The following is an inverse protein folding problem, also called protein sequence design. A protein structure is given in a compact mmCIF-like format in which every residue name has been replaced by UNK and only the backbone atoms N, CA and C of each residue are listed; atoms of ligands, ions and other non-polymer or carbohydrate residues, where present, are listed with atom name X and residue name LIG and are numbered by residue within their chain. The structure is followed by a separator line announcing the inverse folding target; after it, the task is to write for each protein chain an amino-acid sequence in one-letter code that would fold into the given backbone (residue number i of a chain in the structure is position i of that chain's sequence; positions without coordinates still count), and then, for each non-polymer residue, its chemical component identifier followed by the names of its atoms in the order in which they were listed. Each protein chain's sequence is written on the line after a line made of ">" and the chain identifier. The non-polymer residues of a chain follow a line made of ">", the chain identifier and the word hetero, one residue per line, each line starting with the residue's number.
data_IF_753280964573
#
_entry.id   IF_753280964573
#
_cell.length_a   1.000
_cell.length_b   1.000
_cell.length_c   1.000
_cell.angle_alpha   90.00
_cell.angle_beta   90.00
_cell.angle_gamma   90.00
#
_symmetry.space_group_name_H-M   'P 1'
#
loop_
_entity.id
_entity.type
_entity.pdbx_description
1 polymer ?
#
# COMPACT_ATOMS: atom_id res chain seq x y z
N UNK A 1 -7.79 18.05 -3.49
CA UNK A 1 -7.31 17.21 -3.97
C UNK A 1 -6.64 15.95 -3.08
N UNK A 2 -5.52 15.92 -2.18
CA UNK A 2 -5.32 15.28 -1.21
C UNK A 2 -5.98 15.01 -0.58
N UNK A 3 -6.66 15.25 -0.03
CA UNK A 3 -8.14 15.21 1.50
C UNK A 3 -8.32 13.85 0.49
N UNK A 4 -9.11 14.13 -0.76
CA UNK A 4 -9.71 12.92 -1.94
C UNK A 4 -9.11 12.02 -1.85
N UNK A 5 -7.79 11.92 -2.51
CA UNK A 5 -7.48 11.07 -3.90
C UNK A 5 -6.48 10.25 -2.15
N UNK A 6 -5.41 10.69 -1.52
CA UNK A 6 -4.86 10.34 -0.61
C UNK A 6 -5.58 9.69 0.35
N UNK A 7 -6.73 10.65 0.90
CA UNK A 7 -7.07 10.07 2.56
C UNK A 7 -9.02 9.74 2.41
N UNK A 8 -9.30 9.37 1.13
CA UNK A 8 -10.57 9.47 0.84
C UNK A 8 -11.82 10.28 1.59
N UNK A 9 -11.69 11.17 1.74
CA UNK A 9 -12.24 12.06 2.89
C UNK A 9 -13.07 13.01 1.45
N UNK A 10 -14.69 12.94 1.36
CA UNK A 10 -15.38 13.87 0.13
C UNK A 10 -14.97 14.92 0.16
N UNK A 11 -14.85 15.79 -0.46
CA UNK A 11 -14.55 17.42 -1.21
C UNK A 11 -15.30 18.31 -0.66
N UNK A 12 -16.89 17.60 -0.78
CA UNK A 12 -18.09 18.48 -0.31
C UNK A 12 -18.25 18.55 1.51
N UNK A 13 -17.56 17.33 1.58
CA UNK A 13 -17.27 17.46 3.47
C UNK A 13 -15.93 18.28 3.86
N UNK A 14 -15.17 17.95 2.83
CA UNK A 14 -14.03 18.78 3.23
C UNK A 14 -14.44 20.76 3.13
N UNK A 15 -15.27 21.16 2.05
CA UNK A 15 -15.47 22.27 1.88
C UNK A 15 -16.55 22.92 2.81
N UNK A 16 -17.54 21.83 3.31
CA UNK A 16 -18.10 22.42 4.75
C UNK A 16 -17.79 22.89 5.82
N UNK A 17 -16.59 21.90 6.31
CA UNK A 17 -15.54 22.05 7.10
C UNK A 17 -14.63 23.37 6.93
N UNK A 18 -14.31 23.71 5.95
CA UNK A 18 -13.65 24.95 5.69
C UNK A 18 -14.48 26.29 5.94
N UNK A 19 -15.87 25.89 5.44
CA UNK A 19 -16.92 26.84 5.41
C UNK A 19 -17.13 27.21 6.94
N UNK A 20 -17.34 26.64 8.04
CA UNK A 20 -17.55 26.47 9.22
C UNK A 20 -17.06 26.76 10.34
N UNK A 21 -14.86 27.40 9.44
CA UNK A 21 -14.32 27.53 10.41
C UNK A 21 -13.62 29.36 9.18
N UNK A 22 -14.72 29.53 8.69
CA UNK A 22 -14.38 30.98 7.53
C UNK A 22 -13.20 30.58 6.74
N UNK A 23 -13.07 29.56 5.73
CA UNK A 23 -12.06 29.20 5.15
C UNK A 23 -13.04 28.74 4.15
N UNK A 24 -12.52 28.97 2.53
CA UNK A 24 -13.11 28.66 1.38
C UNK A 24 -11.85 27.69 0.62
N UNK A 25 -12.58 26.77 -0.03
CA UNK A 25 -11.75 25.48 -0.75
C UNK A 25 -11.91 26.30 -2.04
N UNK A 26 -10.38 26.26 -2.50
CA UNK A 26 -10.35 27.19 -4.38
C UNK A 26 -10.69 25.72 -5.25
N UNK A 27 -11.75 25.58 -5.63
CA UNK A 27 -12.22 24.38 -6.67
C UNK A 27 -11.21 24.39 -7.74
N UNK A 28 -11.08 25.67 -8.10
CA UNK A 28 -10.27 25.54 -9.60
C UNK A 28 -8.80 25.24 -9.68
N UNK A 29 -8.02 25.42 -8.34
CA UNK A 29 -7.02 24.40 -7.94
C UNK A 29 -6.98 22.65 -7.56
N UNK A 30 -8.53 22.71 -6.95
CA UNK A 30 -8.71 21.06 -6.83
C UNK A 30 -9.00 20.37 -8.42
N UNK A 31 -9.50 20.94 -8.84
CA UNK A 31 -9.70 20.53 -10.18
C UNK A 31 -8.63 20.27 -11.22
N UNK A 32 -7.54 21.45 -11.14
CA UNK A 32 -6.37 21.26 -11.91
C UNK A 32 -5.38 20.01 -11.51
N UNK A 33 -5.50 20.34 -9.62
CA UNK A 33 -4.48 19.14 -9.20
C UNK A 33 -5.05 17.71 -9.35
N UNK A 34 -6.47 17.71 -9.30
CA UNK A 34 -7.33 16.30 -9.29
C UNK A 34 -6.56 15.89 -11.23
N UNK A 35 -6.83 16.79 -12.15
CA UNK A 35 -6.27 16.27 -13.49
C UNK A 35 -4.93 16.00 -13.93
N UNK A 36 -4.16 16.66 -12.90
CA UNK A 36 -2.21 16.53 -13.27
C UNK A 36 -2.33 14.87 -12.56
N UNK A 37 -3.01 14.95 -11.42
CA UNK A 37 -2.76 13.31 -10.76
C UNK A 37 -3.44 12.29 -11.66
N UNK A 38 -4.52 12.29 -12.71
CA UNK A 38 -5.59 11.77 -13.75
C UNK A 38 -4.16 11.50 -15.17
N UNK A 39 -3.52 12.87 -15.33
CA UNK A 39 -2.40 12.16 -16.20
C UNK A 39 -1.19 11.46 -15.70
N UNK A 40 -0.91 11.33 -14.69
CA UNK A 40 0.08 11.01 -13.98
C UNK A 40 -0.28 9.17 -13.96
N UNK A 41 -1.20 9.28 -12.86
CA UNK A 41 -2.19 7.73 -13.49
C UNK A 41 -2.44 6.72 -14.72
N UNK A 42 -2.87 7.52 -15.69
CA UNK A 42 -3.20 7.43 -17.41
C UNK A 42 -1.34 6.80 -18.02
N UNK A 43 -0.58 6.81 -17.09
CA UNK A 43 0.81 6.37 -17.59
C UNK A 43 0.90 4.36 -17.48
N UNK A 44 0.20 4.29 -18.22
CA UNK A 44 -0.10 2.47 -18.18
C UNK A 44 1.33 2.05 -18.70
N UNK A 45 1.92 0.96 -17.85
CA UNK A 45 2.99 -0.13 -17.94
C UNK A 45 4.34 0.04 -18.19
N UNK A 46 5.33 -0.27 -16.96
CA UNK A 46 6.01 -0.85 -16.92
C UNK A 46 7.54 -0.05 -17.20
N UNK A 47 7.30 1.76 -16.51
CA UNK A 47 8.36 2.77 -16.70
C UNK A 47 9.16 2.80 -15.42
N UNK A 48 7.97 3.65 -14.20
CA UNK A 48 8.64 3.92 -13.11
C UNK A 48 8.52 2.83 -12.37
N UNK A 49 7.53 2.37 -12.12
CA UNK A 49 7.70 0.85 -10.89
C UNK A 49 8.89 0.22 -10.84
N UNK A 50 9.17 -0.24 -12.23
CA UNK A 50 10.30 -1.52 -12.74
C UNK A 50 11.29 -0.55 -12.13
N UNK A 51 11.45 0.85 -12.63
CA UNK A 51 13.08 1.74 -12.24
C UNK A 51 12.91 1.44 -11.01
N UNK A 52 12.28 1.93 -9.85
CA UNK A 52 12.23 1.85 -8.12
C UNK A 52 12.33 0.36 -8.15
N UNK A 53 11.81 -0.52 -8.33
CA UNK A 53 11.78 -1.60 -7.73
C UNK A 53 13.07 -2.35 -7.40
N UNK A 54 13.40 -3.23 -6.30
CA UNK A 54 14.42 -4.12 -6.12
C UNK A 54 14.62 -5.21 -7.30
N UNK A 55 15.59 -4.89 -7.96
CA UNK A 55 16.41 -5.81 -9.19
C UNK A 55 17.19 -7.07 -8.20
N UNK A 56 17.89 -8.30 -8.87
CA UNK A 56 18.90 -8.97 -7.98
C UNK A 56 20.07 -7.82 -8.04
N UNK A 57 20.52 -7.05 -8.61
CA UNK A 57 22.01 -6.16 -8.20
C UNK A 57 21.21 -5.26 -6.91
N UNK A 58 20.45 -4.70 -7.04
CA UNK A 58 19.88 -3.56 -6.07
C UNK A 58 19.82 -4.60 -4.37
N UNK A 59 19.23 -5.83 -4.84
CA UNK A 59 19.82 -6.62 -3.06
C UNK A 59 20.27 -7.14 -2.94
N UNK A 60 21.74 -7.41 -4.05
CA UNK A 60 22.79 -7.77 -3.53
C UNK A 60 23.64 -6.54 -3.17
N UNK A 61 23.27 -5.19 -3.81
CA UNK A 61 23.63 -4.16 -2.70
C UNK A 61 23.94 -3.80 -1.74
N UNK A 62 22.60 -4.12 -1.16
CA UNK A 62 21.88 -4.00 -0.04
C UNK A 62 22.44 -4.73 0.87
N UNK A 63 22.48 -6.19 0.75
CA UNK A 63 23.35 -7.09 1.44
C UNK A 63 24.93 -7.02 1.53
N UNK A 64 25.33 -6.35 0.92
CA UNK A 64 27.11 -6.15 0.41
C UNK A 64 26.99 -4.60 1.42
N UNK A 65 25.90 -3.96 1.22
CA UNK A 65 26.23 -2.79 2.57
C UNK A 65 25.90 -3.73 3.72
N UNK A 66 24.91 -4.64 4.02
CA UNK A 66 25.07 -4.96 5.25
C UNK A 66 23.63 -4.21 6.01
N UNK A 67 22.90 -4.16 5.16
CA UNK A 67 21.25 -3.36 5.39
C UNK A 67 20.93 -4.71 5.42
N UNK A 68 19.72 -4.97 6.83
CA UNK A 68 18.84 -6.29 7.50
C UNK A 68 18.06 -5.97 6.41
N UNK A 69 17.53 -7.60 6.09
CA UNK A 69 15.88 -7.28 5.54
C UNK A 69 14.81 -6.49 6.68
N UNK A 70 13.89 -5.78 6.21
CA UNK A 70 12.60 -5.34 7.21
C UNK A 70 11.70 -6.39 7.68
N UNK A 71 11.30 -5.44 8.97
CA UNK A 71 10.83 -6.46 10.27
C UNK A 71 9.30 -5.71 9.81
N UNK A 72 8.69 -6.46 8.58
CA UNK A 72 7.02 -6.57 8.53
C UNK A 72 6.47 -7.42 9.22
N UNK A 73 6.84 -7.83 10.64
CA UNK A 73 5.86 -8.31 11.60
C UNK A 73 4.69 -7.68 11.87
N UNK A 74 5.00 -6.20 12.02
CA UNK A 74 3.98 -5.17 12.39
C UNK A 74 2.92 -5.33 11.59
N UNK A 75 2.86 -5.77 10.43
CA UNK A 75 1.82 -6.02 10.06
C UNK A 75 0.83 -6.37 9.93
N UNK A 76 0.98 -7.65 11.16
CA UNK A 76 -0.02 -8.17 12.18
C UNK A 76 -0.53 -7.19 13.36
N UNK A 77 0.01 -6.30 13.67
CA UNK A 77 -0.22 -5.58 14.90
C UNK A 77 -1.30 -4.42 14.95
N UNK A 78 -2.64 -5.95 14.57
CA UNK A 78 -3.80 -5.07 15.11
C UNK A 78 -4.64 -5.43 16.13
N UNK A 79 -5.79 -4.84 16.37
CA UNK A 79 -6.52 -5.47 17.71
C UNK A 79 -8.02 -5.57 17.42
N UNK A 80 -9.16 -6.34 17.69
CA UNK A 80 -10.46 -6.61 17.48
C UNK A 80 -11.04 -7.05 18.47
N UNK A 81 -12.17 -6.73 18.65
CA UNK A 81 -13.29 -7.01 19.35
C UNK A 81 -13.96 -8.29 19.32
N UNK A 82 -14.45 -9.48 20.30
CA UNK A 82 -15.15 -10.25 19.67
C UNK A 82 -16.40 -10.31 19.61
N UNK A 83 -16.95 -8.55 19.29
CA UNK A 83 -18.47 -8.57 18.91
C UNK A 83 -17.86 -8.25 17.37
N UNK A 84 -20.08 -8.95 17.40
CA UNK A 84 -19.78 -8.98 15.70
C UNK A 84 -19.72 -7.14 15.07
N UNK A 85 -19.70 -6.92 13.78
CA UNK A 85 -19.45 -5.37 13.59
C UNK A 85 -18.37 -5.15 14.49
N UNK A 86 -17.49 -5.45 14.93
CA UNK A 86 -16.33 -4.84 15.51
C UNK A 86 -15.34 -4.19 14.55
N UNK A 87 -14.73 -2.68 14.35
CA UNK A 87 -13.90 -2.66 13.95
C UNK A 87 -12.31 -3.33 14.61
N UNK A 88 -11.77 -2.86 13.62
CA UNK A 88 -9.94 -3.49 13.68
C UNK A 88 -9.09 -2.39 13.73
N UNK A 89 -8.45 -2.07 14.38
CA UNK A 89 -7.68 -1.03 15.59
C UNK A 89 -6.17 -1.24 14.81
N UNK A 90 -5.75 -0.44 14.19
CA UNK A 90 -4.28 -0.46 13.63
C UNK A 90 -3.19 0.43 14.46
N UNK A 91 -2.41 -0.28 15.24
CA UNK A 91 -1.41 0.73 15.97
C UNK A 91 -0.60 1.30 14.93
N UNK A 92 -0.60 2.29 15.25
CA UNK A 92 0.88 3.07 14.48
C UNK A 92 2.01 2.38 14.85
N UNK A 93 2.89 2.91 13.46
CA UNK A 93 4.34 2.12 13.24
C UNK A 93 5.41 3.31 12.88
N UNK A 94 6.20 3.30 14.13
CA UNK A 94 7.03 4.55 13.61
C UNK A 94 8.25 3.81 12.98
N UNK A 95 9.43 4.29 12.13
CA UNK A 95 9.86 3.72 11.67
C UNK A 95 10.87 4.31 11.39
N UNK A 96 12.33 4.33 10.48
CA UNK A 96 13.45 4.83 10.29
C UNK A 96 13.96 3.98 8.73
N UNK A 97 14.05 5.72 8.29
CA UNK A 97 14.66 5.42 6.79
C UNK A 97 15.88 4.84 6.40
N UNK A 98 15.83 3.35 5.87
CA UNK A 98 17.29 2.89 5.82
C UNK A 98 18.03 3.25 4.37
N UNK A 99 16.75 3.17 3.52
CA UNK A 99 17.78 3.61 2.21
C UNK A 99 16.39 4.10 1.24
N UNK A 100 16.87 5.26 0.22
CA UNK A 100 15.93 5.67 -0.67
C UNK A 100 16.66 5.01 -2.13
N UNK A 101 15.32 4.84 -2.62
CA UNK A 101 15.66 4.40 -4.11
C UNK A 101 14.91 5.62 -5.20
N UNK A 102 15.56 6.10 -6.19
CA UNK A 102 15.31 6.93 -7.31
C UNK A 102 16.07 6.33 -8.96
N UNK A 103 14.97 6.48 -9.38
CA UNK A 103 15.97 6.06 -11.14
C UNK A 103 16.56 5.04 -10.71
N UNK A 104 16.38 3.71 -10.37
CA UNK A 104 17.91 2.70 -10.27
C UNK A 104 18.83 2.63 -9.43
N UNK A 105 18.55 4.22 -8.76
CA UNK A 105 20.20 3.87 -7.66
C UNK A 105 19.67 4.10 -6.27
N UNK A 106 20.39 3.61 -5.57
CA UNK A 106 20.48 4.53 -3.64
C UNK A 106 20.68 5.83 -3.76
N UNK A 107 19.97 6.88 -3.24
CA UNK A 107 20.12 8.03 -3.22
C UNK A 107 19.90 8.36 -1.48
N UNK A 108 20.46 9.10 -0.92
CA UNK A 108 21.09 9.77 0.54
C UNK A 108 19.26 10.80 0.95
N UNK A 109 18.83 11.17 -0.49
CA UNK A 109 17.92 12.62 -0.06
C UNK A 109 16.80 12.31 -1.46
N UNK A 110 15.83 12.23 -1.33
CA UNK A 110 14.34 12.63 -2.22
C UNK A 110 13.70 14.07 -2.11
N UNK A 111 13.49 14.61 -2.76
CA UNK A 111 12.63 15.62 -2.53
C UNK A 111 11.11 15.87 -3.63
N UNK A 112 10.30 16.77 -3.46
CA UNK A 112 9.10 16.85 -3.43
C UNK A 112 8.79 16.73 -4.86
N UNK A 113 7.61 15.97 -5.49
CA UNK A 113 7.48 15.73 -6.62
C UNK A 113 8.05 14.70 -7.39
N UNK A 114 9.45 14.26 -6.67
CA UNK A 114 9.76 12.87 -7.16
C UNK A 114 8.86 11.34 -6.68
N UNK A 115 9.05 10.29 -7.45
CA UNK A 115 8.33 9.37 -7.28
C UNK A 115 9.54 8.13 -7.31
N UNK A 116 9.92 7.27 -5.46
CA UNK A 116 10.82 7.23 -5.44
C UNK A 116 9.95 6.08 -4.37
N UNK A 117 11.30 4.96 -4.25
CA UNK A 117 10.98 3.31 -2.98
C UNK A 117 11.69 3.89 -1.78
N UNK A 118 11.05 3.70 -1.05
CA UNK A 118 11.20 3.54 0.44
C UNK A 118 11.70 2.95 1.26
N UNK A 119 12.47 2.14 1.59
CA UNK A 119 12.68 1.25 2.61
C UNK A 119 12.99 1.42 4.16
N UNK A 120 12.13 0.73 4.77
CA UNK A 120 12.32 1.33 6.23
C UNK A 120 13.20 -0.09 7.26
N UNK A 121 13.50 0.21 8.16
CA UNK A 121 13.57 -1.43 9.42
C UNK A 121 12.76 -1.61 9.38
N UNK A 122 11.71 -1.11 9.78
CA UNK A 122 10.39 -2.23 10.13
C UNK A 122 8.97 -1.49 9.30
N UNK A 123 7.85 -2.20 9.05
CA UNK A 123 6.61 -1.46 8.37
C UNK A 123 5.62 -2.35 9.11
N UNK A 124 4.75 -1.70 9.42
CA UNK A 124 3.26 -2.32 9.36
C UNK A 124 2.03 -2.51 7.82
N UNK A 125 2.73 -1.82 6.61
CA UNK A 125 2.59 -2.29 5.31
C UNK A 125 2.29 -3.75 5.00
N UNK A 126 1.32 -4.08 4.74
CA UNK A 126 1.33 -5.33 3.80
C UNK A 126 2.22 -5.40 2.51
N UNK A 127 2.99 -5.85 2.17
CA UNK A 127 3.69 -6.03 0.57
C UNK A 127 2.59 -6.97 0.08
N UNK A 128 2.34 -6.76 -1.61
CA UNK A 128 1.92 -7.63 -2.47
C UNK A 128 2.73 -9.16 -2.21
N UNK A 129 1.52 -10.07 -1.64
CA UNK A 129 2.88 -11.42 -1.77
C UNK A 129 1.27 -12.14 -1.27
N UNK A 130 1.35 -13.88 -1.91
CA UNK A 130 0.12 -14.55 -1.93
C UNK A 130 -0.92 -14.38 -2.46
N UNK A 131 -0.72 -13.83 -3.36
CA UNK A 131 -2.19 -13.07 -4.18
C UNK A 131 -2.92 -12.15 -3.75
N UNK A 132 -2.79 -11.64 -2.56
CA UNK A 132 -3.21 -10.16 -1.96
C UNK A 132 -2.40 -9.10 -2.43
N UNK A 133 -3.12 -7.91 -3.10
CA UNK A 133 -2.68 -6.90 -3.17
C UNK A 133 -2.10 -5.99 -2.21
N UNK A 134 -1.07 -5.19 -2.37
CA UNK A 134 -0.51 -4.15 -1.64
C UNK A 134 -1.31 -3.21 -1.13
N UNK A 135 -0.52 -2.90 0.39
CA UNK A 135 -1.49 -2.18 1.10
C UNK A 135 -1.27 -0.29 0.49
N UNK A 136 -2.10 0.55 0.43
CA UNK A 136 -1.76 1.94 0.18
C UNK A 136 -2.23 3.18 1.65
N UNK A 137 -1.35 3.92 1.97
CA UNK A 137 -1.79 5.03 2.76
C UNK A 137 -0.59 5.88 2.70
N UNK A 138 0.14 6.38 3.52
CA UNK A 138 1.58 7.53 3.50
C UNK A 138 1.64 7.53 4.94
N UNK A 139 3.51 8.27 4.87
CA UNK A 139 4.43 8.52 6.10
C UNK A 139 3.97 10.05 6.72
N UNK A 140 4.45 10.07 7.49
CA UNK A 140 4.67 10.90 8.20
C UNK A 140 6.12 11.26 8.60
N UNK A 141 6.98 12.30 8.63
CA UNK A 141 8.27 12.50 9.24
C UNK A 141 8.29 13.16 10.59
N UNK A 142 8.56 12.23 11.58
CA UNK A 142 8.80 12.58 12.83
C UNK A 142 9.30 13.74 13.24
N UNK A 143 8.63 14.89 13.80
CA UNK A 143 9.42 16.37 14.07
C UNK A 143 8.67 17.26 12.81
N UNK A 144 8.22 16.70 12.08
CA UNK A 144 7.92 17.83 10.86
C UNK A 144 7.06 17.18 9.95
N UNK A 145 5.70 17.52 10.31
CA UNK A 145 4.69 16.88 9.47
C UNK A 145 4.32 17.81 7.79
N UNK A 146 4.87 18.60 7.58
CA UNK A 146 4.80 19.14 6.37
C UNK A 146 5.74 18.12 5.09
N UNK A 147 6.71 17.14 5.99
CA UNK A 147 7.24 16.02 4.99
C UNK A 147 6.25 14.72 4.84
N UNK A 148 5.42 15.02 4.03
CA UNK A 148 4.70 13.70 3.72
C UNK A 148 4.84 12.53 2.41
N UNK A 149 4.73 11.26 2.69
CA UNK A 149 5.19 10.60 1.23
C UNK A 149 4.14 9.87 1.35
N UNK A 150 3.13 9.55 -0.08
CA UNK A 150 1.99 9.10 -0.30
C UNK A 150 2.38 7.77 -1.05
N UNK A 151 2.18 6.37 -0.25
CA UNK A 151 1.96 5.24 -1.09
C UNK A 151 1.49 4.73 -1.99
N UNK A 152 1.93 4.45 -3.43
CA UNK A 152 0.97 3.73 -4.27
C UNK A 152 1.16 2.40 -4.26
N UNK A 153 2.63 1.82 -3.99
CA UNK A 153 2.77 0.53 -4.29
C UNK A 153 3.58 0.23 -2.87
N UNK A 154 3.35 -1.20 -2.53
CA UNK A 154 4.07 -1.74 -1.29
C UNK A 154 4.66 -3.65 -2.14
N UNK A 155 5.95 -3.46 -2.27
CA UNK A 155 6.35 -4.85 -2.81
C UNK A 155 7.21 -5.32 -2.27
N UNK A 156 7.52 -6.92 -1.70
CA UNK A 156 8.62 -7.62 -1.15
C UNK A 156 9.70 -8.39 -1.71
N UNK A 157 10.70 -7.87 -2.06
CA UNK A 157 11.98 -8.67 -2.41
C UNK A 157 13.03 -8.99 -1.58
N UNK A 158 13.40 -10.04 -1.74
CA UNK A 158 14.92 -11.25 -1.02
C UNK A 158 14.73 -10.61 0.48
N UNK A 159 13.82 -10.28 1.43
CA UNK A 159 13.39 -9.77 2.78
C UNK A 159 13.34 -8.24 2.81
N UNK A 160 13.57 -7.63 1.73
CA UNK A 160 13.09 -6.07 1.73
C UNK A 160 11.99 -5.51 1.53
N UNK A 161 11.04 -4.57 2.07
CA UNK A 161 9.99 -3.91 2.04
C UNK A 161 10.23 -2.86 1.10
N UNK A 162 9.70 -2.38 0.03
CA UNK A 162 9.83 -1.21 -0.68
C UNK A 162 8.78 -0.67 -0.47
N UNK A 163 8.31 0.93 -0.12
CA UNK A 163 7.34 1.50 -0.39
C UNK A 163 7.25 2.34 -1.78
N UNK A 164 6.55 2.09 -2.19
CA UNK A 164 6.63 3.12 -3.69
C UNK A 164 5.51 4.27 -3.65
N UNK A 165 5.72 5.43 -4.18
CA UNK A 165 5.11 7.00 -3.83
C UNK A 165 5.82 8.03 -3.94
N UNK A 166 4.94 8.88 -3.91
CA UNK A 166 5.29 10.59 -4.07
C UNK A 166 5.65 10.82 -2.92
N UNK A 167 6.80 11.54 -2.74
CA UNK A 167 6.97 12.34 -1.49
C UNK A 167 7.04 13.68 -1.87
N UNK A 168 6.26 14.71 -0.63
CA UNK A 168 6.51 15.97 -0.88
C UNK A 168 7.18 16.39 0.77
N UNK A 169 8.11 17.76 0.73
CA UNK A 169 9.16 18.11 1.28
C UNK A 169 10.56 17.38 0.92
N UNK A 170 11.14 16.88 2.14
CA UNK A 170 12.82 16.57 1.72
C UNK A 170 12.49 15.06 2.65
N UNK A 171 12.86 13.98 2.58
CA UNK A 171 13.08 12.62 2.95
C UNK A 171 14.82 12.45 2.80
N UNK A 172 15.44 12.54 3.52
CA UNK A 172 16.63 11.72 3.96
C UNK A 172 16.95 10.33 4.39
N UNK A 173 17.59 9.30 4.28
CA UNK A 173 18.16 8.32 4.72
C UNK A 173 18.68 8.64 6.32
N UNK A 174 18.16 8.00 7.40
CA UNK A 174 17.94 8.39 8.66
C UNK A 174 17.28 8.80 9.58
N UNK A 175 15.80 9.67 8.70
CA UNK A 175 15.16 10.22 9.02
C UNK A 175 13.99 9.33 9.72
N UNK A 176 13.17 9.48 10.77
CA UNK A 176 12.15 9.00 11.49
C UNK A 176 10.61 9.42 10.70
N UNK A 177 9.71 8.27 10.52
CA UNK A 177 8.86 8.06 9.94
C UNK A 177 7.45 7.58 10.69
N UNK A 178 6.59 8.03 11.00
CA UNK A 178 5.19 7.64 11.15
C UNK A 178 4.52 7.15 9.99
N UNK A 179 3.76 5.71 10.35
CA UNK A 179 3.38 4.84 9.09
C UNK A 179 2.10 4.96 9.66
N UNK A 180 0.78 4.90 8.43
CA UNK A 180 -0.81 5.04 8.79
C UNK A 180 -1.04 4.24 7.14
N UNK A 181 -1.65 3.30 7.13
CA UNK A 181 -2.45 2.65 6.19
C UNK A 181 -3.88 2.81 6.23
N UNK A 182 -3.87 2.77 4.91
CA UNK A 182 -5.39 3.35 4.58
C UNK A 182 -5.99 1.32 5.88
N UNK A 183 -6.65 2.00 6.58
CA UNK A 183 -7.03 0.62 7.42
C UNK A 183 -8.88 0.52 6.66
N UNK A 184 -9.73 1.31 5.89
CA UNK A 184 -10.46 1.19 5.18
C UNK A 184 -10.49 0.14 4.04
N UNK A 185 -9.52 0.59 3.48
CA UNK A 185 -9.29 -0.12 2.29
C UNK A 185 -8.59 -1.77 2.69
N UNK A 186 -7.42 -1.77 3.77
CA UNK A 186 -6.97 -3.07 4.28
C UNK A 186 -8.32 -3.73 4.98
N UNK A 187 -9.34 -3.54 5.44
CA UNK A 187 -10.27 -4.28 6.04
C UNK A 187 -10.95 -5.12 5.31
N UNK A 188 -11.66 -4.52 4.12
CA UNK A 188 -11.82 -4.94 2.63
C UNK A 188 -10.94 -6.41 2.49
N UNK A 189 -9.93 -5.78 1.87
CA UNK A 189 -8.88 -7.31 1.50
C UNK A 189 -8.54 -8.01 1.95
N UNK A 190 -8.37 -8.13 3.78
CA UNK A 190 -8.79 -8.99 4.90
C UNK A 190 -9.74 -10.04 4.74
N UNK A 191 -11.06 -9.56 4.38
CA UNK A 191 -12.66 -9.63 4.34
C UNK A 191 -12.24 -10.70 3.21
N UNK A 192 -11.67 -10.22 1.96
CA UNK A 192 -11.39 -11.16 0.69
C UNK A 192 -10.39 -12.30 1.22
N UNK A 193 -9.50 -11.94 1.51
CA UNK A 193 -8.72 -13.36 2.20
C UNK A 193 -9.02 -14.25 2.75
N UNK A 194 -9.83 -13.85 4.02
CA UNK A 194 -10.61 -14.71 4.66
C UNK A 194 -12.00 -15.61 3.52
N UNK A 195 -12.24 -14.77 3.12
CA UNK A 195 -13.51 -15.27 1.69
C UNK A 195 -12.85 -16.27 0.70
N UNK A 196 -11.54 -15.92 0.54
CA UNK A 196 -10.83 -17.06 -0.12
C UNK A 196 -10.95 -18.54 0.16
N UNK A 197 -10.39 -18.14 1.66
CA UNK A 197 -10.50 -19.48 2.40
C UNK A 197 -11.32 -20.45 2.54
N UNK A 198 -12.52 -20.14 3.10
CA UNK A 198 -13.66 -20.24 3.10
C UNK A 198 -14.48 -20.40 1.41
N UNK A 199 -14.24 -20.13 0.86
CA UNK A 199 -14.45 -20.35 -0.74
C UNK A 199 -13.58 -21.74 -1.37
N UNK A 200 -12.17 -21.84 -0.97
CA UNK A 200 -11.61 -23.01 -1.45
C UNK A 200 -11.95 -24.67 -0.43
N UNK A 201 -12.42 -24.11 1.25
CA UNK A 201 -12.98 -24.82 1.72
C UNK A 201 -14.11 -25.60 0.76
N UNK A 202 -14.89 -24.77 0.70
CA UNK A 202 -16.25 -24.97 0.17
C UNK A 202 -16.20 -25.97 -1.40
N UNK A 203 -15.17 -25.33 -2.43
CA UNK A 203 -14.48 -26.10 -3.08
C UNK A 203 -14.64 -27.56 -3.41
N UNK A 204 -13.70 -27.77 -2.37
CA UNK A 204 -13.19 -29.04 -2.14
C UNK A 204 -14.06 -30.08 -1.05
N UNK A 205 -14.90 -29.52 -0.37
CA UNK A 205 -16.31 -30.13 0.13
C UNK A 205 -17.15 -30.25 -1.25
N UNK A 206 -17.17 -29.67 -2.38
CA UNK A 206 -18.96 -29.63 -3.31
C UNK A 206 -17.57 -30.57 -4.59
N UNK A 207 -16.66 -30.66 -4.92
CA UNK A 207 -15.92 -30.91 -6.25
C UNK A 207 -14.97 -32.11 -5.69
N UNK A 208 -15.21 -32.31 -4.55
CA UNK A 208 -13.93 -32.79 -3.95
C UNK A 208 -12.50 -32.96 -4.02
N UNK A 209 -10.99 -33.56 -3.43
CA UNK A 209 -9.80 -33.11 -3.79
C UNK A 209 -9.20 -32.82 -4.73
N UNK A 210 -9.22 -33.09 -5.88
CA UNK A 210 -9.10 -32.76 -6.89
C UNK A 210 -9.46 -30.80 -7.44
N UNK A 211 -9.89 -30.13 -6.57
CA UNK A 211 -10.05 -28.71 -6.95
C UNK A 211 -9.29 -27.92 -6.21
N UNK A 212 -7.88 -28.02 -6.84
CA UNK A 212 -6.26 -27.52 -5.95
C UNK A 212 -6.75 -25.85 -6.82
N UNK A 213 -6.35 -25.18 -5.56
CA UNK A 213 -5.50 -23.37 -6.02
C UNK A 213 -4.46 -23.56 -7.16
N UNK A 214 -4.91 -22.77 -8.35
CA UNK A 214 -4.15 -22.57 -9.32
C UNK A 214 -3.32 -21.00 -9.70
N UNK A 215 -4.69 -20.35 -8.57
CA UNK A 215 -4.86 -18.26 -8.51
C UNK A 215 -5.25 -18.19 -8.00
N UNK A 216 -4.71 -16.78 -7.11
CA UNK A 216 -5.94 -16.21 -6.40
C UNK A 216 -5.22 -14.72 -6.56
N UNK A 217 -6.32 -13.57 -6.74
CA UNK A 217 -6.36 -12.18 -6.55
C UNK A 217 -7.31 -11.83 -5.84
N UNK A 218 -6.68 -11.22 -4.25
CA UNK A 218 -7.22 -10.26 -3.33
C UNK A 218 -7.50 -9.39 -3.13
N UNK A 219 -8.24 -8.75 -4.19
CA UNK A 219 -8.24 -7.09 -4.07
C UNK A 219 -9.71 -6.39 -3.10
N UNK A 220 -9.67 -5.06 -2.68
CA UNK A 220 -10.53 -4.37 -1.89
C UNK A 220 -12.11 -4.76 -2.64
N UNK A 221 -12.18 -4.48 -4.11
CA UNK A 221 -13.48 -4.38 -4.83
C UNK A 221 -13.97 -5.94 -5.18
N UNK A 222 -12.57 -7.29 -4.92
CA UNK A 222 -13.26 -8.61 -5.91
C UNK A 222 -12.26 -9.38 -5.29
N UNK A 223 -12.38 -10.57 -5.13
CA UNK A 223 -11.75 -11.65 -5.23
C UNK A 223 -11.85 -12.35 -6.14
N UNK A 224 -10.70 -13.23 -6.85
CA UNK A 224 -10.64 -14.15 -7.83
C UNK A 224 -9.48 -15.05 -7.18
N UNK A 225 -10.57 -15.89 -7.18
CA UNK A 225 -9.99 -17.91 -7.55
C UNK A 225 -9.95 -18.86 -8.58
N UNK A 226 -8.48 -19.44 -8.76
CA UNK A 226 -8.45 -20.18 -9.81
C UNK A 226 -7.99 -21.38 -9.20
N UNK A 227 -9.12 -22.16 -9.81
CA UNK A 227 -9.01 -23.71 -9.45
C UNK A 227 -8.76 -24.66 -10.21
N UNK A 228 -8.38 -25.97 -10.61
CA UNK A 228 -9.00 -26.75 -11.21
C UNK A 228 -9.96 -27.36 -11.08
N UNK A 229 -10.94 -28.11 -12.30
CA UNK A 229 -11.88 -29.05 -12.20
C UNK A 229 -12.39 -29.58 -13.99
N UNK A 230 -12.82 -30.68 -13.91
CA UNK A 230 -12.79 -31.43 -15.20
C UNK A 230 -13.66 -30.76 -16.12
N UNK A 231 -14.51 -29.41 -15.54
CA UNK A 231 -15.73 -28.90 -16.58
C UNK A 231 -15.77 -27.63 -15.63
N UNK A 232 -16.78 -26.90 -16.58
CA UNK A 232 -17.17 -25.80 -15.82
C UNK A 232 -17.91 -26.15 -14.79
N UNK A 233 -18.32 -25.27 -13.73
CA UNK A 233 -19.27 -25.25 -12.72
C UNK A 233 -20.95 -25.12 -13.27
N UNK A 234 -21.66 -26.24 -13.06
CA UNK A 234 -23.51 -25.84 -12.90
C UNK A 234 -23.48 -24.68 -12.30
N UNK A 235 -25.19 -23.92 -12.40
CA UNK A 235 -25.67 -22.86 -11.68
C UNK A 235 -26.33 -23.99 -10.65
N UNK A 236 -26.53 -25.13 -10.33
CA UNK A 236 -27.51 -26.20 -9.31
C UNK A 236 -26.00 -26.43 -8.38
#
# INVERSE_FOLDING_TARGET
>A
WRLYDTYGFPVDLTTLMAEEKGLAVDMNAYEDAKKQAQLLSQGKGSGVADTINLDVHAITELQGKGVPPTDDSYKYNYESTDKVDSDYTFKPCEATVIALRYNKQFVDEVRTGQECGVLLDKTNFYAEQGGQIYDTGYFIKVGDESVEFSIKNVQVRGGYVIHIGSLEGTLRKGDQVSLYVDTSRRRLIMSNHTGTHVLNYALRKVLGTEADQRGSLVAPDRLRFDFTNKGALTSE
#
